data_IF_019226632191
#
_entry.id   IF_019226632191
#
_cell.length_a   1.000
_cell.length_b   1.000
_cell.length_c   1.000
_cell.angle_alpha   90.00
_cell.angle_beta   90.00
_cell.angle_gamma   90.00
#
_symmetry.space_group_name_H-M   'P 1'
#
loop_
_entity.id
_entity.type
_entity.pdbx_description
1 polymer ?
#
# COMPACT_ATOMS: atom_id res chain seq x y z
N UNK A 1 -10.32 -25.58 22.02
CA UNK A 1 -9.20 -24.97 21.66
C UNK A 1 -9.12 -24.04 20.58
N UNK A 2 -8.38 -22.68 20.70
CA UNK A 2 -8.27 -21.54 20.00
C UNK A 2 -7.24 -22.34 18.70
N UNK A 3 -7.54 -22.65 17.61
CA UNK A 3 -6.38 -23.03 15.88
C UNK A 3 -5.19 -22.16 16.94
N UNK A 4 -3.92 -22.34 17.29
CA UNK A 4 -2.68 -21.68 17.33
C UNK A 4 -2.54 -21.56 16.00
N UNK A 5 -2.63 -19.85 15.32
CA UNK A 5 -1.94 -19.32 14.54
C UNK A 5 -0.76 -19.52 13.88
N UNK A 6 -0.91 -20.76 12.71
CA UNK A 6 0.60 -20.63 12.20
C UNK A 6 1.54 -19.79 11.89
N UNK A 7 0.95 -18.83 11.61
CA UNK A 7 1.95 -17.54 11.01
C UNK A 7 2.77 -16.65 12.60
N UNK A 8 1.48 -16.51 13.63
CA UNK A 8 2.39 -15.70 14.50
C UNK A 8 2.87 -15.92 15.16
N UNK A 9 3.78 -15.25 15.99
CA UNK A 9 5.54 -15.51 16.76
C UNK A 9 6.70 -15.02 15.70
N UNK A 10 7.82 -15.03 16.54
CA UNK A 10 9.15 -14.71 15.79
C UNK A 10 9.72 -15.77 15.22
N UNK A 11 10.73 -15.59 14.01
CA UNK A 11 11.21 -16.25 13.14
C UNK A 11 12.30 -15.96 13.09
N UNK A 12 13.60 -16.46 12.96
CA UNK A 12 14.82 -16.05 12.98
C UNK A 12 15.43 -17.13 12.01
N UNK A 13 16.39 -16.64 10.83
CA UNK A 13 16.97 -17.08 10.14
C UNK A 13 18.92 -16.20 10.36
N UNK A 14 19.90 -17.41 10.01
CA UNK A 14 21.43 -16.72 10.46
C UNK A 14 21.90 -17.72 9.14
N UNK A 15 22.28 -16.99 7.94
CA UNK A 15 23.15 -17.16 7.05
C UNK A 15 24.64 -16.70 7.12
N UNK A 16 25.85 -18.10 7.12
CA UNK A 16 26.99 -17.67 7.17
C UNK A 16 28.02 -18.11 6.40
N UNK A 17 28.73 -17.87 5.93
CA UNK A 17 29.79 -18.63 4.76
C UNK A 17 31.12 -18.80 5.37
N UNK A 18 32.34 -19.64 5.04
CA UNK A 18 33.28 -19.39 5.48
C UNK A 18 34.29 -17.93 4.63
N UNK A 19 33.88 -17.28 3.88
CA UNK A 19 34.06 -16.05 3.33
C UNK A 19 33.06 -15.12 3.72
N UNK A 20 32.40 -14.97 4.80
CA UNK A 20 31.78 -13.65 5.10
C UNK A 20 32.30 -13.21 6.46
N UNK A 21 32.76 -12.05 6.64
CA UNK A 21 33.19 -11.54 8.55
C UNK A 21 32.16 -11.41 9.50
N UNK A 22 30.82 -11.18 9.01
CA UNK A 22 29.60 -12.28 9.51
C UNK A 22 28.54 -11.65 9.70
N UNK A 23 27.78 -12.91 9.70
CA UNK A 23 26.80 -13.60 9.03
C UNK A 23 25.57 -12.32 8.89
N UNK A 24 24.70 -13.14 7.84
CA UNK A 24 23.10 -12.16 7.63
C UNK A 24 22.37 -12.22 8.46
N UNK A 25 21.72 -11.81 9.43
CA UNK A 25 20.53 -12.26 10.37
C UNK A 25 19.50 -11.84 10.08
N UNK A 26 18.33 -12.26 10.00
CA UNK A 26 16.45 -11.96 9.67
C UNK A 26 16.14 -12.82 10.84
N UNK A 27 15.42 -11.63 11.53
CA UNK A 27 14.12 -11.51 12.22
C UNK A 27 13.19 -11.27 11.85
N UNK A 28 11.71 -11.96 11.66
CA UNK A 28 11.05 -11.86 11.48
C UNK A 28 9.58 -11.76 12.92
N UNK A 29 9.25 -10.88 13.38
CA UNK A 29 8.15 -10.85 14.46
C UNK A 29 6.75 -10.74 13.84
N UNK A 30 5.96 -11.57 13.90
CA UNK A 30 4.27 -11.24 13.79
C UNK A 30 3.75 -11.54 14.64
N UNK A 31 2.72 -10.85 14.94
CA UNK A 31 1.27 -10.33 15.61
C UNK A 31 0.43 -10.86 15.55
N UNK A 32 -0.48 -10.76 16.65
CA UNK A 32 -1.88 -10.98 16.76
C UNK A 32 -2.61 -10.41 15.17
N UNK A 33 -3.26 -11.76 15.12
CA UNK A 33 -3.77 -12.01 13.21
C UNK A 33 -5.50 -10.61 13.33
N UNK A 34 -5.73 -9.37 12.36
CA UNK A 34 -7.04 -9.99 12.68
C UNK A 34 -7.95 -10.79 11.47
N UNK A 35 -8.32 -11.57 12.47
CA UNK A 35 -9.41 -12.76 11.51
C UNK A 35 -8.69 -13.84 10.90
N UNK A 36 -7.37 -13.62 11.56
CA UNK A 36 -6.58 -14.46 10.92
C UNK A 36 -6.24 -14.56 9.28
N UNK A 37 -6.43 -13.49 9.08
CA UNK A 37 -6.01 -12.83 7.37
C UNK A 37 -4.98 -11.87 8.05
N UNK A 38 -4.99 -10.66 8.27
CA UNK A 38 -4.01 -9.50 8.36
C UNK A 38 -2.97 -9.59 9.68
N UNK A 39 -2.21 -9.57 9.69
CA UNK A 39 -1.02 -9.21 10.58
C UNK A 39 -0.03 -8.54 10.60
N UNK A 40 0.08 -7.63 11.48
CA UNK A 40 1.02 -6.61 12.05
C UNK A 40 2.62 -7.15 12.24
N UNK A 41 3.39 -7.16 11.63
CA UNK A 41 4.76 -7.64 11.82
C UNK A 41 5.78 -6.30 11.82
N UNK A 42 6.91 -7.32 12.45
CA UNK A 42 8.25 -6.09 12.39
C UNK A 42 9.23 -7.19 11.83
N UNK A 43 10.32 -6.53 11.22
CA UNK A 43 11.53 -7.45 10.44
C UNK A 43 12.87 -6.87 10.96
N UNK A 44 13.30 -7.41 11.35
CA UNK A 44 15.26 -6.40 11.33
C UNK A 44 16.11 -7.55 10.71
N UNK A 45 16.97 -6.64 9.68
CA UNK A 45 18.01 -7.51 8.88
C UNK A 45 19.10 -6.48 9.26
N UNK A 46 20.03 -7.60 9.23
CA UNK A 46 21.57 -7.12 9.92
C UNK A 46 22.71 -7.57 8.83
N UNK A 47 23.43 -6.93 8.16
CA UNK A 47 24.84 -7.63 7.10
C UNK A 47 25.67 -6.71 7.77
N UNK A 48 26.62 -7.19 8.02
CA UNK A 48 28.06 -6.35 8.63
C UNK A 48 27.57 -5.54 8.84
N UNK A 49 28.00 -4.32 8.98
CA UNK A 49 27.39 -2.69 9.36
C UNK A 49 25.83 -2.23 8.94
N UNK A 50 25.53 -2.87 8.41
CA UNK A 50 24.36 -2.54 7.96
C UNK A 50 22.82 -3.32 8.99
N UNK A 51 22.27 -2.57 9.41
CA UNK A 51 21.14 -2.57 10.18
C UNK A 51 20.07 -1.90 9.71
N UNK A 52 18.94 -2.57 9.44
CA UNK A 52 17.30 -1.70 9.12
C UNK A 52 16.19 -2.90 9.75
N UNK A 53 15.23 -1.86 9.98
CA UNK A 53 14.20 -2.05 10.93
C UNK A 53 12.57 -1.75 10.08
N UNK A 54 11.53 -3.08 10.08
CA UNK A 54 10.48 -2.49 9.32
C UNK A 54 9.26 -2.91 9.67
N UNK A 55 8.58 -1.92 9.97
CA UNK A 55 6.93 -2.33 9.95
C UNK A 55 6.06 -2.59 9.17
N UNK A 56 5.33 -3.40 9.01
CA UNK A 56 4.86 -4.23 7.85
C UNK A 56 3.31 -4.54 8.23
N UNK A 57 2.77 -4.54 7.16
CA UNK A 57 1.07 -5.13 7.21
C UNK A 57 1.62 -6.81 6.62
N UNK A 58 1.09 -7.69 6.73
CA UNK A 58 1.21 -8.84 6.18
C UNK A 58 -0.32 -9.26 5.94
N UNK A 59 -0.92 -10.24 4.49
CA UNK A 59 -2.10 -10.63 4.36
C UNK A 59 -2.07 -11.68 3.76
N UNK A 60 -2.65 -13.07 4.14
CA UNK A 60 -2.82 -13.95 4.45
C UNK A 60 -3.35 -14.13 2.84
N UNK A 61 -2.43 -14.70 2.15
CA UNK A 61 -3.42 -15.34 0.45
C UNK A 61 -3.78 -16.68 0.17
N UNK A 62 -2.93 -17.56 1.39
CA UNK A 62 -4.03 -19.21 1.19
C UNK A 62 -2.99 -19.74 2.54
N UNK A 63 -3.09 -20.94 2.75
CA UNK A 63 -2.97 -21.72 4.30
C UNK A 63 -1.80 -21.26 4.43
N UNK A 64 -0.56 -21.35 3.26
CA UNK A 64 0.96 -20.85 3.46
C UNK A 64 1.58 -20.10 3.22
N UNK A 65 0.85 -19.02 2.62
CA UNK A 65 1.54 -17.37 1.93
C UNK A 65 1.24 -16.48 2.76
N UNK A 66 1.94 -15.74 2.75
CA UNK A 66 2.23 -14.34 3.48
C UNK A 66 2.53 -13.32 2.60
N UNK A 67 1.59 -12.40 2.21
CA UNK A 67 2.34 -11.33 1.25
C UNK A 67 2.99 -9.97 1.70
N UNK A 68 3.52 -9.34 1.30
CA UNK A 68 4.24 -8.31 2.08
C UNK A 68 3.42 -6.86 1.52
N UNK A 69 2.94 -6.09 2.33
CA UNK A 69 2.00 -4.62 1.65
C UNK A 69 2.99 -3.96 1.02
N UNK A 70 2.48 -2.64 0.55
CA UNK A 70 3.35 -1.30 0.78
C UNK A 70 3.89 -0.76 1.88
N UNK A 71 4.45 0.28 1.96
CA UNK A 71 5.38 0.32 3.06
C UNK A 71 6.41 -0.43 3.68
N UNK A 72 7.28 -0.95 2.65
CA UNK A 72 7.99 -1.97 2.91
C UNK A 72 9.65 -0.97 2.94
N UNK A 73 9.50 -0.01 2.89
CA UNK A 73 10.88 0.80 3.31
C UNK A 73 10.83 0.58 4.98
N UNK A 74 12.42 0.96 4.90
CA UNK A 74 12.35 0.57 6.76
C UNK A 74 11.87 2.02 7.54
N UNK A 75 11.84 2.01 8.34
CA UNK A 75 11.37 2.78 9.58
C UNK A 75 12.67 3.31 10.07
N UNK A 76 13.81 2.53 9.81
CA UNK A 76 15.27 2.90 10.07
C UNK A 76 16.29 2.23 9.76
N UNK A 77 17.47 2.50 9.40
CA UNK A 77 18.58 2.12 9.19
C UNK A 77 20.03 2.58 9.04
N UNK A 78 21.05 1.36 8.89
CA UNK A 78 22.30 2.28 9.29
C UNK A 78 23.43 1.45 8.72
N UNK A 79 24.43 1.96 7.91
CA UNK A 79 25.03 2.88 8.52
C UNK A 79 24.73 4.35 7.84
N UNK A 80 23.78 3.91 6.47
CA UNK A 80 23.54 4.60 5.47
C UNK A 80 22.12 5.41 6.00
N UNK A 81 22.17 6.74 5.90
CA UNK A 81 20.66 7.43 6.22
C UNK A 81 19.56 6.92 5.34
N UNK A 82 18.10 7.38 5.28
CA UNK A 82 17.44 7.06 4.32
C UNK A 82 17.50 7.83 3.47
N UNK A 83 18.50 9.05 3.55
CA UNK A 83 18.21 10.12 2.30
C UNK A 83 19.44 9.73 1.35
N UNK A 84 20.42 8.47 2.06
CA UNK A 84 21.66 8.26 0.91
C UNK A 84 20.93 7.40 0.43
N UNK A 85 20.55 5.83 0.46
CA UNK A 85 20.01 5.37 -0.28
C UNK A 85 18.80 4.18 0.45
N UNK A 86 17.40 3.74 0.53
CA UNK A 86 16.80 2.64 0.87
C UNK A 86 16.77 2.02 0.60
N UNK A 87 16.99 0.86 1.32
CA UNK A 87 16.70 -0.67 1.43
C UNK A 87 15.65 -1.14 1.76
N UNK A 88 14.52 -1.44 0.29
CA UNK A 88 13.01 -1.95 0.75
C UNK A 88 13.20 -3.74 0.43
N UNK A 89 11.75 -4.02 1.01
CA UNK A 89 11.50 -5.56 0.95
C UNK A 89 10.23 -5.25 0.20
N UNK A 90 10.05 -6.52 -0.16
CA UNK A 90 8.75 -6.86 -1.33
C UNK A 90 8.51 -8.71 -1.10
N UNK A 91 7.40 -8.85 -1.97
CA UNK A 91 7.33 -9.96 -1.83
C UNK A 91 6.46 -10.93 -1.13
N UNK A 92 6.85 -12.55 -0.75
CA UNK A 92 5.72 -12.96 0.27
C UNK A 92 6.73 -13.89 0.78
N UNK A 93 6.11 -14.70 1.93
CA UNK A 93 6.76 -15.49 3.37
C UNK A 93 5.85 -17.08 2.68
N UNK A 94 5.96 -17.90 2.31
CA UNK A 94 6.02 -19.50 2.10
C UNK A 94 6.11 -20.19 3.53
N UNK A 95 4.93 -20.35 3.81
CA UNK A 95 5.30 -21.23 5.03
C UNK A 95 5.11 -23.14 4.64
N UNK A 96 6.19 -23.54 5.08
CA UNK A 96 6.70 -24.70 4.97
C UNK A 96 5.37 -26.21 5.27
N UNK A 97 5.56 -27.20 4.95
CA UNK A 97 4.08 -28.25 5.27
C UNK A 97 4.37 -28.47 6.77
N UNK A 98 5.37 -28.82 7.38
CA UNK A 98 5.64 -29.10 8.57
C UNK A 98 5.05 -27.74 9.61
N UNK A 99 4.98 -26.60 8.93
CA UNK A 99 4.63 -24.99 9.97
C UNK A 99 5.47 -24.97 10.81
N UNK A 100 7.21 -24.85 10.71
CA UNK A 100 8.29 -24.92 11.72
C UNK A 100 9.66 -23.67 10.50
N UNK A 101 8.78 -24.08 9.47
CA UNK A 101 9.64 -23.07 8.89
C UNK A 101 9.24 -21.79 7.20
N UNK A 102 9.66 -21.09 7.23
CA UNK A 102 9.17 -20.52 6.11
C UNK A 102 10.36 -20.19 4.74
N UNK A 103 10.45 -21.02 4.00
CA UNK A 103 11.52 -20.52 2.74
C UNK A 103 11.53 -19.53 2.45
N UNK A 104 12.75 -18.41 2.31
CA UNK A 104 12.35 -17.40 1.80
C UNK A 104 12.52 -17.03 0.21
N UNK A 105 13.02 -18.16 -0.37
CA UNK A 105 13.48 -18.64 -1.35
C UNK A 105 12.48 -18.17 -2.41
N UNK A 106 12.94 -17.13 -3.46
CA UNK A 106 11.98 -16.77 -4.66
C UNK A 106 11.18 -15.59 -4.27
N UNK A 107 10.50 -15.49 -3.33
CA UNK A 107 9.76 -15.00 -2.32
C UNK A 107 9.96 -13.45 -1.79
N UNK A 108 10.81 -13.45 -1.14
CA UNK A 108 11.44 -12.68 -0.22
C UNK A 108 12.53 -11.73 -1.08
N UNK A 109 12.27 -10.26 -1.98
CA UNK A 109 12.95 -9.75 -2.58
C UNK A 109 13.47 -8.05 -1.74
N UNK A 110 14.51 -8.26 -2.05
CA UNK A 110 15.58 -6.62 -1.56
C UNK A 110 15.77 -5.93 -2.54
N UNK A 111 15.37 -4.73 -2.65
CA UNK A 111 16.01 -4.16 -4.06
C UNK A 111 16.17 -2.35 -2.70
N UNK A 112 17.44 -1.53 -3.66
CA UNK A 112 17.93 -0.12 -3.10
C UNK A 112 17.24 0.88 -4.12
N UNK A 113 16.87 1.98 -3.31
CA UNK A 113 16.48 3.34 -4.30
C UNK A 113 17.57 3.89 -4.14
N UNK A 114 18.27 4.89 -4.80
CA UNK A 114 19.50 5.49 -4.80
C UNK A 114 18.53 6.87 -4.83
N UNK A 115 19.42 8.12 -3.62
CA UNK A 115 18.74 9.42 -3.46
C UNK A 115 19.22 10.12 -5.39
N UNK A 116 18.15 10.93 -5.68
CA UNK A 116 18.72 11.70 -7.29
C UNK A 116 20.07 12.58 -6.87
N UNK A 117 20.61 12.93 -5.27
CA UNK A 117 21.19 14.03 -5.04
C UNK A 117 22.72 13.12 -5.43
N UNK A 118 23.95 14.14 -5.54
CA UNK A 118 25.06 13.45 -5.81
C UNK A 118 25.96 12.78 -4.29
N UNK A 119 25.28 11.28 -4.00
CA UNK A 119 25.89 10.37 -2.95
C UNK A 119 27.58 10.78 -3.58
N UNK A 120 28.49 10.38 -2.22
CA UNK A 120 29.82 10.18 -2.54
C UNK A 120 30.22 8.82 -3.39
N UNK A 121 30.95 9.16 -3.90
CA UNK A 121 31.30 7.49 -4.72
C UNK A 121 31.01 6.33 -3.87
N UNK A 122 32.14 6.16 -2.80
CA UNK A 122 31.90 5.51 -1.62
C UNK A 122 30.69 5.09 -1.04
N UNK A 123 29.70 6.07 -0.88
CA UNK A 123 28.75 5.29 -0.32
C UNK A 123 28.02 4.73 -1.44
N UNK A 124 27.95 5.04 -2.59
CA UNK A 124 27.47 4.60 -3.83
C UNK A 124 27.93 2.98 -3.99
N UNK A 125 28.98 3.13 -4.07
CA UNK A 125 29.73 1.84 -4.01
C UNK A 125 29.67 0.85 -2.82
N UNK A 126 29.29 0.91 -1.88
CA UNK A 126 28.66 0.12 -0.35
C UNK A 126 27.40 0.11 -0.67
N UNK A 127 26.86 0.98 -0.99
CA UNK A 127 25.17 1.03 -1.13
C UNK A 127 24.89 -0.70 -2.28
N UNK A 128 25.61 -0.39 -3.64
CA UNK A 128 25.63 -1.40 -4.56
C UNK A 128 26.01 -2.45 -5.00
N UNK A 129 27.57 -2.75 -3.42
CA UNK A 129 27.74 -3.62 -2.73
C UNK A 129 26.87 -4.61 -2.13
N UNK A 130 26.07 -4.03 -1.02
CA UNK A 130 25.72 -4.77 0.10
C UNK A 130 24.23 -4.97 -0.68
N UNK A 131 23.98 -4.71 -1.09
CA UNK A 131 22.44 -4.38 -2.53
C UNK A 131 22.77 -5.64 -3.64
N UNK A 132 24.06 -6.33 -3.77
CA UNK A 132 24.76 -7.08 -4.10
C UNK A 132 24.39 -8.23 -3.55
N UNK A 133 25.04 -8.17 -2.25
CA UNK A 133 25.36 -9.47 -1.49
C UNK A 133 24.29 -9.82 -0.51
N UNK A 134 23.03 -9.16 -0.41
CA UNK A 134 21.45 -9.21 0.05
C UNK A 134 20.84 -10.20 -0.97
N UNK A 135 21.00 -9.48 -2.74
CA UNK A 135 20.01 -10.13 -3.92
C UNK A 135 21.33 -11.63 -3.79
N UNK A 136 22.17 -11.95 -3.74
CA UNK A 136 22.79 -13.38 -3.91
C UNK A 136 22.54 -14.20 -2.50
N UNK A 137 22.60 -13.51 -1.29
CA UNK A 137 21.88 -14.00 -0.14
C UNK A 137 20.40 -15.01 -0.73
N UNK A 138 19.28 -13.73 -0.81
CA UNK A 138 17.96 -14.22 -0.89
C UNK A 138 17.57 -15.13 -2.01
N UNK A 139 18.95 -15.75 -3.07
CA UNK A 139 19.15 -16.98 -4.06
C UNK A 139 19.38 -18.18 -3.49
N UNK A 140 19.91 -18.55 -2.65
CA UNK A 140 20.65 -19.05 -1.85
C UNK A 140 19.73 -20.52 -1.41
N UNK A 141 19.67 -22.09 -1.91
CA UNK A 141 18.74 -22.76 -1.96
C UNK A 141 18.12 -23.40 -0.11
N UNK A 142 19.35 -23.29 0.39
CA UNK A 142 18.93 -23.56 2.04
C UNK A 142 18.26 -22.57 2.83
N UNK A 143 18.01 -21.14 2.26
CA UNK A 143 17.53 -20.51 3.58
C UNK A 143 16.14 -20.13 4.21
N UNK A 144 16.15 -20.29 4.91
CA UNK A 144 14.99 -20.77 5.85
C UNK A 144 14.50 -19.78 7.39
N UNK A 145 13.46 -19.30 7.22
CA UNK A 145 13.31 -18.91 8.59
C UNK A 145 12.61 -19.97 9.51
N UNK A 146 13.67 -20.22 10.66
CA UNK A 146 12.93 -21.08 11.31
C UNK A 146 12.03 -20.38 12.71
N UNK A 147 11.14 -21.36 13.15
CA UNK A 147 10.26 -20.29 13.95
C UNK A 147 10.60 -20.98 15.25
N UNK A 148 10.77 -19.46 16.27
CA UNK A 148 11.72 -20.04 17.50
C UNK A 148 10.53 -19.42 18.47
N UNK A 149 9.33 -19.21 18.78
CA UNK A 149 8.38 -18.67 19.23
C UNK A 149 7.21 -18.66 18.81
N UNK A 150 6.29 -18.95 19.21
CA UNK A 150 4.75 -19.17 18.93
C UNK A 150 3.96 -17.55 19.55
N UNK A 151 4.28 -17.30 20.57
CA UNK A 151 4.20 -16.08 21.55
C UNK A 151 4.01 -14.80 20.21
N UNK A 152 2.93 -14.73 19.87
CA UNK A 152 2.93 -13.64 19.07
C UNK A 152 3.48 -11.88 19.72
N UNK A 153 3.82 -10.89 18.71
CA UNK A 153 4.65 -10.26 18.64
C UNK A 153 3.48 -9.06 19.37
N UNK A 154 3.99 -8.32 20.28
CA UNK A 154 3.34 -7.15 20.78
C UNK A 154 4.13 -5.76 20.56
N UNK A 155 3.27 -4.85 19.93
CA UNK A 155 3.93 -3.51 20.35
C UNK A 155 2.94 -2.27 20.23
N UNK A 156 3.08 -1.19 20.48
CA UNK A 156 2.18 0.33 20.54
C UNK A 156 2.01 0.19 18.95
N UNK A 157 2.79 -0.01 18.05
CA UNK A 157 2.92 -0.01 16.53
C UNK A 157 2.04 -0.97 16.22
N UNK A 158 1.45 -2.21 17.01
CA UNK A 158 0.85 -2.81 15.94
C UNK A 158 -0.47 -3.25 15.98
N UNK A 159 -1.13 -1.97 16.87
CA UNK A 159 -2.29 -1.33 16.57
C UNK A 159 -2.51 -0.23 15.42
N UNK A 160 -1.50 0.35 15.70
CA UNK A 160 -1.61 1.23 14.15
C UNK A 160 -1.69 0.86 12.92
N UNK A 161 -0.97 -0.54 13.12
CA UNK A 161 -0.24 -1.40 11.29
C UNK A 161 -2.19 -1.80 10.84
N UNK A 162 -2.85 -1.98 11.96
CA UNK A 162 -4.22 -2.76 11.62
C UNK A 162 -5.77 -1.67 11.57
N UNK A 163 -4.97 -0.83 11.78
CA UNK A 163 -6.26 0.57 11.68
C UNK A 163 -5.67 1.51 11.39
N UNK A 164 -6.10 2.05 9.87
CA UNK A 164 -5.30 3.38 9.05
C UNK A 164 -6.24 4.97 9.99
N UNK A 165 -6.80 4.89 10.78
CA UNK A 165 -7.21 5.71 11.64
C UNK A 165 -6.39 6.35 12.52
N UNK A 166 -5.72 5.19 12.89
CA UNK A 166 -4.80 5.42 14.10
C UNK A 166 -3.23 5.89 14.04
N UNK A 167 -2.73 5.40 12.67
CA UNK A 167 -1.53 5.43 11.80
C UNK A 167 -1.68 6.85 10.91
N UNK A 168 -0.34 7.72 10.60
CA UNK A 168 -0.06 8.58 9.74
C UNK A 168 0.47 7.72 8.88
N UNK A 169 0.85 6.41 8.73
CA UNK A 169 2.05 5.79 7.53
C UNK A 169 0.41 4.81 7.12
N UNK A 170 0.55 4.74 6.42
CA UNK A 170 -0.37 3.90 5.70
C UNK A 170 0.29 2.68 4.69
N UNK A 171 -0.12 1.64 5.36
CA UNK A 171 0.49 -0.10 5.42
C UNK A 171 -0.54 -0.98 4.40
N UNK A 172 -1.03 -0.11 3.42
CA UNK A 172 -2.21 -1.07 2.72
C UNK A 172 -3.33 -1.67 2.85
N UNK A 173 -3.62 -1.01 4.03
CA UNK A 173 -5.16 -1.32 4.37
C UNK A 173 -5.55 0.07 4.15
N UNK A 174 -6.68 0.18 3.41
CA UNK A 174 -7.93 1.31 2.73
C UNK A 174 -8.92 1.00 3.96
N UNK A 175 -9.58 2.11 4.01
CA UNK A 175 -11.04 2.70 4.78
C UNK A 175 -12.14 1.92 4.78
N UNK A 176 -12.73 1.19 5.99
CA UNK A 176 -14.04 0.52 5.60
C UNK A 176 -15.18 0.98 4.97
N UNK A 177 -15.19 0.00 4.11
CA UNK A 177 -16.48 0.42 2.77
C UNK A 177 -17.93 -0.02 3.72
N UNK A 178 -18.71 0.82 3.80
CA UNK A 178 -20.33 -0.07 4.41
C UNK A 178 -20.88 -0.18 3.03
N UNK A 179 -21.78 -1.42 2.82
CA UNK A 179 -22.74 -1.69 1.60
C UNK A 179 -23.23 -2.08 1.96
N UNK A 180 -24.50 -1.67 1.31
CA UNK A 180 -26.39 -1.38 1.49
C UNK A 180 -26.68 -3.32 1.24
N UNK A 181 -25.93 -4.03 0.99
CA UNK A 181 -26.11 -5.46 0.63
C UNK A 181 -25.00 -6.16 1.06
N UNK A 182 -25.57 -7.55 1.00
CA UNK A 182 -24.39 -8.73 1.33
C UNK A 182 -23.87 -9.26 0.04
N UNK A 183 -24.62 -9.15 -0.65
CA UNK A 183 -24.68 -9.51 -2.50
C UNK A 183 -23.84 -8.63 -3.15
N UNK A 184 -23.12 -9.10 -3.81
CA UNK A 184 -22.17 -8.14 -4.75
C UNK A 184 -21.07 -8.61 -5.80
N UNK A 185 -20.99 -8.14 -7.05
CA UNK A 185 -20.28 -8.60 -7.98
C UNK A 185 -18.53 -7.72 -7.57
N UNK A 186 -17.60 -8.87 -8.25
CA UNK A 186 -16.41 -8.11 -8.31
C UNK A 186 -15.97 -8.02 -10.28
N UNK A 187 -15.33 -7.20 -10.84
CA UNK A 187 -14.61 -7.16 -12.12
C UNK A 187 -13.70 -6.49 -12.19
N UNK A 188 -13.02 -6.74 -13.03
CA UNK A 188 -11.70 -6.37 -13.82
C UNK A 188 -11.84 -5.32 -14.98
N UNK A 189 -11.47 -4.02 -15.02
CA UNK A 189 -10.97 -3.69 -15.89
C UNK A 189 -9.49 -3.23 -16.20
N UNK A 190 -8.81 -3.66 -17.41
CA UNK A 190 -7.57 -2.68 -17.81
C UNK A 190 -7.09 -1.84 -17.75
N UNK A 191 -6.28 -0.79 -17.22
CA UNK A 191 -6.14 0.70 -17.45
C UNK A 191 -5.59 0.47 -18.97
N UNK A 192 -4.63 -0.57 -19.27
CA UNK A 192 -3.91 -0.52 -20.48
C UNK A 192 -3.30 -2.32 -20.63
N UNK A 193 -3.62 -2.15 -22.51
CA UNK A 193 -2.98 -3.65 -22.78
C UNK A 193 -1.90 -3.80 -21.97
N UNK A 194 -1.49 -4.76 -21.22
CA UNK A 194 -0.75 -5.32 -20.60
C UNK A 194 -0.84 -6.80 -20.61
N UNK A 195 0.35 -7.36 -21.25
CA UNK A 195 0.53 -8.85 -21.64
C UNK A 195 1.01 -9.66 -19.99
N UNK A 196 -0.15 -10.51 -19.63
CA UNK A 196 0.45 -11.61 -18.61
C UNK A 196 0.49 -11.06 -17.16
N UNK A 197 -0.32 -9.75 -17.00
CA UNK A 197 -0.69 -9.24 -15.51
C UNK A 197 -1.81 -10.47 -14.98
N UNK A 198 -1.43 -11.47 -13.53
CA UNK A 198 -2.00 -11.99 -12.94
C UNK A 198 -2.35 -11.83 -11.78
N UNK A 199 -3.52 -11.96 -11.17
CA UNK A 199 -4.24 -11.37 -9.83
C UNK A 199 -4.58 -12.64 -9.63
N UNK A 200 -4.93 -12.74 -8.01
CA UNK A 200 -5.43 -13.47 -6.90
C UNK A 200 -6.68 -12.76 -6.10
N UNK A 201 -7.81 -12.84 -5.65
CA UNK A 201 -8.67 -12.27 -4.71
C UNK A 201 -9.13 -13.53 -4.11
N UNK A 202 -9.02 -12.61 -2.46
CA UNK A 202 -9.44 -13.50 -1.34
C UNK A 202 -10.51 -12.33 -0.77
N UNK A 203 -11.77 -13.07 -0.21
CA UNK A 203 -12.39 -12.56 0.98
C UNK A 203 -12.50 -13.90 1.94
N UNK A 204 -12.59 -13.09 3.04
CA UNK A 204 -12.06 -13.75 4.15
C UNK A 204 -11.32 -14.87 4.44
N UNK A 205 -10.33 -14.47 3.58
CA UNK A 205 -9.11 -15.62 3.32
C UNK A 205 -9.53 -16.74 2.44
N UNK A 206 -10.50 -16.92 1.88
CA UNK A 206 -10.88 -17.48 0.87
C UNK A 206 -10.66 -16.79 -0.59
N UNK A 207 -10.15 -18.17 -1.60
CA UNK A 207 -9.73 -17.74 -2.71
C UNK A 207 -11.13 -17.66 -3.47
N UNK A 208 -11.66 -16.46 -4.20
CA UNK A 208 -12.33 -16.30 -4.99
C UNK A 208 -12.45 -16.13 -6.38
N UNK A 209 -10.91 -15.31 -6.79
CA UNK A 209 -10.49 -15.66 -7.75
C UNK A 209 -9.20 -16.15 -7.60
N UNK A 210 -8.57 -16.72 -8.80
CA UNK A 210 -7.16 -17.53 -8.52
C UNK A 210 -6.56 -17.17 -10.28
N UNK A 211 -5.28 -16.44 -9.90
CA UNK A 211 -4.44 -15.87 -10.99
C UNK A 211 -4.68 -16.27 -12.02
N UNK A 212 -6.22 -15.07 -12.26
CA UNK A 212 -6.70 -14.72 -13.66
C UNK A 212 -5.91 -13.58 -14.32
N UNK A 213 -6.07 -13.64 -15.60
CA UNK A 213 -5.42 -12.60 -16.54
C UNK A 213 -6.72 -11.57 -16.49
N UNK A 214 -5.93 -10.28 -16.02
CA UNK A 214 -6.73 -9.09 -16.29
C UNK A 214 -7.09 -8.32 -17.66
N UNK A 215 -6.14 -9.07 -18.48
CA UNK A 215 -6.61 -9.03 -19.84
C UNK A 215 -7.75 -9.68 -20.41
N UNK A 216 -8.40 -10.85 -20.34
CA UNK A 216 -8.68 -11.31 -20.60
C UNK A 216 -10.53 -10.76 -20.41
N UNK A 217 -11.44 -10.45 -21.55
CA UNK A 217 -12.57 -10.19 -21.49
C UNK A 217 -13.47 -10.83 -20.36
N UNK A 218 -14.47 -9.66 -19.43
CA UNK A 218 -15.15 -10.86 -18.97
C UNK A 218 -15.01 -11.82 -17.36
N UNK A 219 -13.54 -11.18 -16.59
CA UNK A 219 -13.19 -11.85 -15.60
C UNK A 219 -14.55 -11.31 -14.05
N UNK A 220 -15.23 -11.66 -13.51
CA UNK A 220 -15.94 -11.44 -13.12
C UNK A 220 -16.34 -12.42 -12.46
N UNK A 221 -16.62 -12.32 -10.79
CA UNK A 221 -17.38 -13.15 -9.78
C UNK A 221 -18.19 -12.86 -8.56
N UNK A 222 -19.20 -13.06 -8.18
CA UNK A 222 -20.35 -12.96 -7.68
C UNK A 222 -19.73 -12.92 -6.19
N UNK A 223 -19.96 -12.39 -5.26
CA UNK A 223 -19.21 -12.25 -3.87
C UNK A 223 -20.52 -12.56 -2.67
N UNK A 224 -20.14 -13.15 -1.45
CA UNK A 224 -21.34 -12.89 -0.35
C UNK A 224 -20.76 -12.38 0.65
N UNK A 225 -21.03 -11.40 1.17
CA UNK A 225 -20.53 -11.27 2.14
C UNK A 225 -21.13 -11.63 3.93
N UNK A 226 -20.33 -11.97 4.73
CA UNK A 226 -20.62 -12.59 5.87
C UNK A 226 -21.39 -11.64 6.54
N UNK A 227 -21.91 -11.46 7.74
CA UNK A 227 -22.38 -10.77 8.65
C UNK A 227 -21.41 -9.97 9.31
N UNK A 228 -21.46 -8.47 9.60
CA UNK A 228 -20.44 -7.79 10.11
C UNK A 228 -19.63 -7.59 8.50
N UNK A 229 -17.87 -7.19 9.28
CA UNK A 229 -16.89 -7.35 9.25
C UNK A 229 -15.98 -8.39 7.83
N UNK A 230 -16.11 -7.90 7.24
CA UNK A 230 -15.50 -9.02 5.91
C UNK A 230 -14.36 -8.30 5.61
N UNK A 231 -13.25 -9.09 5.17
CA UNK A 231 -11.41 -8.59 4.39
C UNK A 231 -11.71 -9.18 3.20
N UNK A 232 -11.45 -8.03 2.07
CA UNK A 232 -11.26 -8.45 0.52
C UNK A 232 -10.04 -8.24 0.44
N UNK A 233 -9.21 -8.66 -0.11
CA UNK A 233 -8.00 -9.15 0.00
C UNK A 233 -7.30 -8.90 -1.30
N UNK A 234 -6.71 -8.22 -2.44
CA UNK A 234 -6.39 -8.27 -3.68
C UNK A 234 -4.86 -8.49 -4.56
N UNK A 235 -4.52 -9.87 -4.56
CA UNK A 235 -2.84 -9.90 -4.93
C UNK A 235 -2.86 -9.62 -6.26
N UNK A 236 -1.42 -9.04 -6.56
CA UNK A 236 -0.45 -9.59 -7.62
C UNK A 236 0.05 -10.39 -7.78
N UNK A 237 0.19 -11.72 -8.19
CA UNK A 237 0.91 -12.89 -8.38
C UNK A 237 2.19 -12.49 -9.34
N UNK A 238 2.28 -11.52 -10.08
CA UNK A 238 3.15 -11.45 -10.84
C UNK A 238 3.21 -10.17 -11.46
N UNK A 239 4.42 -10.04 -11.71
CA UNK A 239 4.61 -7.89 -12.16
C UNK A 239 4.32 -8.15 -13.64
N UNK A 240 4.00 -8.90 -14.68
CA UNK A 240 3.94 -8.95 -16.01
C UNK A 240 5.45 -9.01 -16.72
N UNK A 241 5.27 -8.61 -18.05
CA UNK A 241 6.00 -8.51 -18.70
C UNK A 241 6.82 -6.85 -18.64
N UNK A 242 5.60 -5.76 -18.34
CA UNK A 242 5.69 -4.36 -18.64
C UNK A 242 5.15 -3.76 -17.19
N UNK A 243 6.54 -3.51 -16.39
CA UNK A 243 5.90 -2.59 -14.92
C UNK A 243 5.55 -1.18 -15.71
N UNK A 244 4.54 -0.68 -14.46
CA UNK A 244 4.08 -1.28 -13.33
C UNK A 244 2.58 -2.51 -13.58
N UNK A 245 2.37 -2.96 -12.70
CA UNK A 245 1.06 -3.86 -12.78
C UNK A 245 -0.03 -3.11 -12.46
N UNK A 246 -0.69 -2.57 -13.27
CA UNK A 246 -1.92 -1.14 -13.21
C UNK A 246 -3.19 -2.37 -13.53
N UNK A 247 -3.83 -2.57 -12.87
CA UNK A 247 -5.29 -3.20 -12.20
C UNK A 247 -6.53 -2.25 -11.84
N UNK A 248 -7.57 -2.64 -11.96
CA UNK A 248 -8.36 -1.70 -11.55
C UNK A 248 -9.31 -3.21 -11.25
N UNK A 249 -9.44 -2.80 -9.77
CA UNK A 249 -11.00 -4.04 -8.87
C UNK A 249 -11.75 -3.09 -9.12
N UNK A 250 -13.07 -3.48 -9.53
CA UNK A 250 -14.65 -2.80 -9.50
C UNK A 250 -15.38 -3.47 -8.92
N UNK A 251 -16.06 -2.98 -7.84
CA UNK A 251 -16.85 -3.69 -6.79
C UNK A 251 -18.31 -3.40 -6.96
N UNK A 252 -18.98 -3.97 -6.96
CA UNK A 252 -20.48 -3.54 -7.35
C UNK A 252 -21.18 -3.99 -6.02
N UNK A 253 -21.80 -3.56 -5.64
CA UNK A 253 -23.32 -3.66 -4.27
C UNK A 253 -24.58 -2.99 -4.63
N UNK A 254 -25.52 -3.84 -5.41
CA UNK A 254 -27.02 -3.17 -5.15
C UNK A 254 -26.11 -1.76 -5.99
N UNK A 255 -26.88 -0.50 -6.29
CA UNK A 255 -26.40 0.45 -6.94
C UNK A 255 -25.45 1.24 -6.73
N UNK A 256 -24.30 0.70 -5.61
CA UNK A 256 -22.95 1.58 -5.73
C UNK A 256 -21.89 0.99 -6.17
N UNK A 257 -20.97 1.44 -6.43
CA UNK A 257 -20.33 1.26 -7.41
C UNK A 257 -18.81 1.44 -6.91
N UNK A 258 -17.47 0.92 -6.46
CA UNK A 258 -16.22 1.14 -6.09
C UNK A 258 -15.43 0.73 -7.16
N UNK A 259 -14.44 1.64 -7.39
CA UNK A 259 -13.31 1.34 -8.27
C UNK A 259 -12.39 1.28 -7.30
N UNK A 260 -11.11 0.05 -6.57
CA UNK A 260 -9.48 0.17 -6.51
C UNK A 260 -8.63 -0.35 -7.42
N UNK A 261 -7.60 1.16 -7.23
CA UNK A 261 -6.55 1.06 -8.26
C UNK A 261 -5.90 0.47 -7.74
N UNK A 262 -5.06 -0.66 -8.43
CA UNK A 262 -3.99 -0.94 -7.87
C UNK A 262 -2.26 -0.99 -8.87
N UNK A 263 -1.20 -0.72 -8.19
CA UNK A 263 -0.22 -0.54 -9.35
C UNK A 263 1.24 -0.53 -8.32
N UNK A 264 1.28 -2.00 -9.27
CA UNK A 264 2.77 -2.96 -8.52
C UNK A 264 3.75 -1.95 -9.36
N UNK A 265 4.54 -1.00 -9.25
CA UNK A 265 5.78 -0.66 -9.75
C UNK A 265 6.83 -1.24 -9.22
N UNK A 266 7.89 -1.62 -10.12
CA UNK A 266 9.13 -2.65 -9.64
C UNK A 266 10.10 -2.03 -8.32
N UNK A 267 9.79 -0.99 -8.21
CA UNK A 267 10.36 -0.11 -7.31
C UNK A 267 9.61 0.44 -5.97
N UNK A 268 8.38 0.18 -6.00
CA UNK A 268 7.04 0.33 -5.08
C UNK A 268 5.91 -0.46 -4.96
N UNK A 269 6.36 -2.05 -5.15
CA UNK A 269 5.47 -2.77 -5.81
C UNK A 269 4.82 -3.10 -3.66
N UNK A 270 3.54 -3.16 -3.67
CA UNK A 270 3.18 -3.97 -2.93
C UNK A 270 2.50 -5.00 -3.37
N UNK A 271 2.82 -6.54 -2.87
CA UNK A 271 1.85 -7.65 -3.14
C UNK A 271 0.29 -7.34 -3.43
N UNK A 272 0.13 -7.20 -2.64
CA UNK A 272 -1.74 -6.48 -2.39
C UNK A 272 -2.50 -5.60 -1.75
N UNK A 273 -3.45 -5.32 -1.95
CA UNK A 273 -4.15 -4.45 -1.55
C UNK A 273 -5.44 -4.82 -0.44
N UNK A 274 -6.00 -4.50 0.52
CA UNK A 274 -6.52 -4.81 1.48
C UNK A 274 -7.76 -3.78 1.69
N UNK A 275 -9.38 -4.24 2.13
CA UNK A 275 -10.37 -3.56 1.81
C UNK A 275 -11.24 -4.10 3.00
N UNK A 276 -11.90 -3.37 3.83
CA UNK A 276 -12.75 -3.57 5.14
C UNK A 276 -13.81 -3.22 4.73
N UNK A 277 -14.79 -4.59 4.25
CA UNK A 277 -16.37 -4.55 3.73
C UNK A 277 -17.21 -4.66 4.93
N UNK A 278 -18.11 -3.61 5.46
CA UNK A 278 -19.07 -4.18 6.44
C UNK A 278 -20.30 -4.03 5.75
N UNK A 279 -21.20 -5.04 6.03
CA UNK A 279 -22.77 -4.96 5.38
C UNK A 279 -23.84 -4.00 6.41
N UNK A 280 -24.02 -2.89 6.73
CA UNK A 280 -24.83 -2.24 6.96
C UNK A 280 -25.40 -0.86 6.16
N UNK A 281 -26.74 -1.32 6.16
CA UNK A 281 -27.96 -0.52 5.33
C UNK A 281 -27.91 0.55 5.62
N UNK A 282 -27.83 1.05 7.26
CA UNK A 282 -28.23 1.76 7.60
C UNK A 282 -26.79 3.18 7.23
N UNK A 283 -25.88 2.54 7.78
CA UNK A 283 -24.45 3.29 7.50
C UNK A 283 -23.96 3.57 6.39
N UNK A 284 -24.42 2.90 5.29
CA UNK A 284 -24.44 2.78 4.07
C UNK A 284 -25.19 4.20 2.88
N UNK A 285 -26.29 4.60 4.01
CA UNK A 285 -26.98 5.34 3.91
C UNK A 285 -26.09 6.81 3.73
N UNK A 286 -25.40 6.84 4.91
CA UNK A 286 -23.85 7.58 4.68
C UNK A 286 -23.00 7.55 3.77
N UNK A 287 -22.99 8.69 2.86
CA UNK A 287 -22.77 9.07 1.52
C UNK A 287 -21.02 9.05 1.45
N UNK A 288 -20.47 7.84 1.59
CA UNK A 288 -19.03 7.47 0.87
C UNK A 288 -18.47 8.16 0.14
N UNK A 289 -17.16 8.24 0.06
CA UNK A 289 -15.91 8.35 -1.25
C UNK A 289 -16.80 7.58 -1.96
N UNK A 290 -17.00 7.46 -3.21
CA UNK A 290 -17.37 7.14 -4.38
C UNK A 290 -16.26 7.35 -5.33
N UNK A 291 -15.28 6.33 -5.73
CA UNK A 291 -14.58 6.92 -6.30
C UNK A 291 -15.27 6.37 -7.72
N UNK A 292 -15.54 7.97 -8.43
CA UNK A 292 -16.73 8.37 -9.20
C UNK A 292 -15.78 8.24 -10.35
N UNK A 293 -14.74 6.75 -11.33
CA UNK A 293 -13.87 7.06 -12.59
C UNK A 293 -15.03 7.23 -13.68
N UNK A 294 -14.89 7.89 -14.20
CA UNK A 294 -16.06 7.55 -15.15
C UNK A 294 -14.62 7.49 -16.59
N UNK A 295 -14.60 6.61 -17.69
CA UNK A 295 -13.87 6.71 -18.26
C UNK A 295 -13.63 7.35 -19.39
N UNK A 296 -14.88 8.52 -19.52
CA UNK A 296 -14.74 9.38 -20.86
C UNK A 296 -13.70 10.71 -20.33
N UNK A 297 -13.79 10.70 -18.89
CA UNK A 297 -12.60 11.94 -18.10
C UNK A 297 -11.62 12.13 -18.45
N UNK A 298 -10.83 10.67 -18.37
CA UNK A 298 -9.51 10.69 -18.57
C UNK A 298 -8.99 11.35 -19.93
N UNK A 299 -10.22 11.30 -21.33
CA UNK A 299 -10.11 11.46 -22.53
C UNK A 299 -9.84 12.98 -22.81
N UNK A 300 -10.35 13.83 -21.64
CA UNK A 300 -10.29 15.28 -21.55
C UNK A 300 -9.20 15.91 -20.63
N UNK A 301 -8.08 15.29 -20.24
CA UNK A 301 -6.61 15.59 -19.78
C UNK A 301 -6.02 15.92 -20.33
N UNK A 302 -5.19 16.82 -20.02
CA UNK A 302 -4.00 17.51 -20.74
C UNK A 302 -3.26 16.40 -20.47
N UNK A 303 -2.06 16.80 -21.44
CA UNK A 303 -0.84 15.96 -21.64
C UNK A 303 0.12 15.58 -20.11
N UNK A 304 0.59 16.99 -19.26
CA UNK A 304 0.70 17.29 -18.15
C UNK A 304 -0.63 16.58 -16.66
N UNK A 305 -1.48 16.54 -17.24
CA UNK A 305 -2.17 16.32 -15.83
C UNK A 305 -2.65 14.46 -16.17
N UNK A 306 -3.04 14.00 -14.66
CA UNK A 306 -3.35 12.43 -14.18
C UNK A 306 -4.22 12.95 -12.89
N UNK A 307 -5.15 12.22 -13.63
CA UNK A 307 -6.20 12.11 -12.20
C UNK A 307 -6.08 11.12 -11.55
N UNK A 308 -6.04 11.07 -10.46
CA UNK A 308 -5.62 10.33 -9.25
C UNK A 308 -6.67 9.62 -8.95
N UNK A 309 -7.89 10.64 -8.42
CA UNK A 309 -9.52 10.08 -8.18
C UNK A 309 -10.17 10.49 -8.04
N UNK A 310 -11.65 9.97 -7.85
CA UNK A 310 -12.58 11.26 -7.99
C UNK A 310 -13.58 10.64 -6.91
N UNK A 311 -13.97 11.46 -5.72
CA UNK A 311 -14.57 11.17 -4.62
C UNK A 311 -16.16 12.37 -4.46
N UNK A 312 -16.87 11.79 -3.58
CA UNK A 312 -18.17 12.24 -3.66
C UNK A 312 -18.41 12.77 -2.00
N UNK A 313 -18.10 14.01 -1.43
CA UNK A 313 -18.48 14.72 -0.11
C UNK A 313 -19.75 15.11 -0.36
N UNK A 314 -20.69 14.82 1.20
CA UNK A 314 -21.47 15.63 1.63
C UNK A 314 -21.73 16.29 2.48
N UNK A 315 -20.27 16.49 2.97
CA UNK A 315 -19.99 17.79 3.22
C UNK A 315 -19.32 19.31 3.03
N UNK A 316 -19.03 20.52 2.96
CA UNK A 316 -19.20 21.51 2.28
C UNK A 316 -17.55 21.86 3.36
N UNK A 317 -17.51 21.51 4.32
CA UNK A 317 -15.87 21.48 4.74
C UNK A 317 -14.94 20.36 5.27
N UNK A 318 -14.05 20.29 4.17
CA UNK A 318 -13.00 19.29 4.20
C UNK A 318 -11.93 19.55 5.12
N UNK A 319 -11.13 18.88 5.50
CA UNK A 319 -9.82 18.41 6.11
C UNK A 319 -8.62 17.65 5.07
N UNK A 320 -7.79 18.27 4.75
CA UNK A 320 -6.58 18.11 3.81
C UNK A 320 -5.11 17.48 4.49
N UNK A 321 -4.72 16.24 5.01
CA UNK A 321 -3.71 15.82 6.01
C UNK A 321 -2.62 15.81 4.64
N UNK A 322 -1.56 16.25 4.88
CA UNK A 322 -0.53 15.65 3.50
C UNK A 322 0.63 15.58 4.52
N UNK A 323 1.02 14.55 4.12
CA UNK A 323 2.59 13.75 4.74
C UNK A 323 3.42 13.19 4.20
N UNK A 324 4.65 13.07 4.28
CA UNK A 324 5.74 12.29 3.55
C UNK A 324 5.56 10.61 4.43
N UNK A 325 5.30 9.72 3.42
CA UNK A 325 5.11 8.41 3.65
C UNK A 325 6.77 7.51 3.62
N UNK A 326 7.31 7.77 3.58
CA UNK A 326 8.85 7.30 3.55
C UNK A 326 9.74 8.54 4.64
N UNK A 327 9.99 9.39 3.86
CA UNK A 327 11.08 10.18 4.74
C UNK A 327 11.14 11.85 4.17
N UNK A 328 11.30 12.28 5.69
CA UNK A 328 11.48 13.99 5.23
C UNK A 328 12.64 14.25 4.73
N UNK A 329 12.41 14.24 3.25
CA UNK A 329 13.84 14.36 1.83
C UNK A 329 13.84 16.05 1.24
N UNK A 330 12.68 16.77 2.61
CA UNK A 330 12.69 17.57 1.74
C UNK A 330 11.74 18.29 0.37
N UNK A 331 11.26 17.30 0.37
CA UNK A 331 9.73 17.27 -0.56
C UNK A 331 8.98 18.23 0.17
N UNK A 332 8.58 19.18 -1.54
CA UNK A 332 7.47 20.05 -1.04
C UNK A 332 6.43 20.34 -2.07
N UNK A 333 5.01 20.47 -1.46
CA UNK A 333 4.03 20.86 -2.37
C UNK A 333 3.17 21.93 -2.73
N UNK A 334 2.38 22.21 -3.68
CA UNK A 334 1.58 23.04 -3.99
C UNK A 334 0.71 22.70 -4.36
N UNK A 335 -0.56 23.15 -3.43
CA UNK A 335 -2.42 22.57 -3.77
C UNK A 335 -2.90 23.61 -4.41
N UNK A 336 -4.00 23.42 -5.13
CA UNK A 336 -5.12 24.50 -5.61
C UNK A 336 -6.25 23.53 -5.50
N UNK A 337 -7.15 24.31 -5.30
CA UNK A 337 -8.79 24.48 -5.20
C UNK A 337 -9.26 24.78 -6.44
N UNK A 338 -10.38 24.45 -7.27
CA UNK A 338 -10.59 25.44 -8.23
C UNK A 338 -10.46 26.40 -9.22
N UNK A 339 -8.75 26.29 -9.13
CA UNK A 339 -7.79 26.81 -10.13
C UNK A 339 -7.40 28.28 -8.98
N UNK A 340 -7.92 28.49 -7.57
CA UNK A 340 -6.91 29.08 -6.36
C UNK A 340 -6.17 28.64 -5.85
N UNK A 341 -5.45 28.78 -5.11
CA UNK A 341 -4.28 28.37 -4.78
C UNK A 341 -4.41 28.31 -3.12
N UNK A 342 -4.92 27.31 -2.52
CA UNK A 342 -4.96 26.56 -1.34
C UNK A 342 -3.52 26.77 -0.15
N UNK A 343 -2.11 26.38 -0.70
CA UNK A 343 -0.85 26.20 -0.25
C UNK A 343 0.10 25.94 -1.49
N UNK A 344 0.88 26.80 -1.04
CA UNK A 344 2.19 26.87 -1.93
C UNK A 344 3.67 26.70 -1.21
N UNK A 345 4.49 25.83 -1.88
CA UNK A 345 5.54 25.13 -1.24
C UNK A 345 5.24 24.50 0.31
N UNK A 346 4.41 24.08 0.68
CA UNK A 346 4.36 22.94 1.30
C UNK A 346 5.35 22.26 1.60
N UNK A 347 6.38 22.21 2.91
CA UNK A 347 7.20 21.01 3.12
C UNK A 347 6.39 19.67 3.41
N UNK A 348 6.57 19.07 2.75
CA UNK A 348 5.44 17.74 3.30
C UNK A 348 6.73 17.05 4.43
N UNK A 349 6.59 16.13 5.28
CA UNK A 349 7.14 15.95 6.33
C UNK A 349 6.62 14.70 7.01
N UNK A 350 6.68 13.91 7.77
CA UNK A 350 5.88 12.45 8.37
C UNK A 350 5.00 12.94 9.06
N UNK A 351 5.11 14.63 10.02
CA UNK A 351 4.09 14.76 10.77
C UNK A 351 3.37 15.33 9.41
N UNK A 352 1.92 15.06 9.80
CA UNK A 352 0.85 15.52 8.77
C UNK A 352 0.20 16.91 9.43
N UNK A 353 0.50 17.19 8.42
CA UNK A 353 0.21 18.77 7.91
C UNK A 353 -1.29 19.50 7.69
N UNK A 354 -2.09 19.48 8.28
CA UNK A 354 -3.73 20.07 8.16
C UNK A 354 -3.86 20.99 7.70
N UNK A 355 -4.43 20.75 6.74
CA UNK A 355 -5.56 21.93 5.50
C UNK A 355 -7.01 22.04 6.02
N UNK A 356 -7.70 23.23 6.11
CA UNK A 356 -9.07 23.23 6.03
C UNK A 356 -9.37 23.39 4.65
N UNK A 357 -10.96 22.53 4.12
CA UNK A 357 -11.12 23.44 3.05
C UNK A 357 -12.10 23.14 2.69
N UNK A 358 -12.98 24.21 1.63
CA UNK A 358 -14.12 24.72 1.73
C UNK A 358 -14.90 24.26 0.17
N UNK A 359 -15.96 23.64 0.04
CA UNK A 359 -16.05 23.29 -1.03
C UNK A 359 -17.14 24.24 -1.63
N UNK A 360 -16.85 24.28 -3.13
CA UNK A 360 -17.96 24.60 -3.53
C UNK A 360 -19.14 23.94 -4.10
N UNK A 361 -20.91 23.81 -4.05
CA UNK A 361 -21.91 23.14 -4.73
C UNK A 361 -21.22 22.53 -6.01
N UNK A 362 -21.44 21.21 -6.47
CA UNK A 362 -21.02 20.64 -7.29
C UNK A 362 -19.58 20.42 -7.63
N UNK A 363 -18.98 20.22 -8.83
CA UNK A 363 -17.80 19.74 -9.15
C UNK A 363 -16.66 20.69 -8.57
N UNK A 364 -15.95 20.23 -7.81
CA UNK A 364 -14.24 21.06 -7.16
C UNK A 364 -13.27 19.93 -8.01
N UNK A 365 -12.41 20.88 -8.15
CA UNK A 365 -10.64 20.08 -8.63
C UNK A 365 -10.13 20.64 -8.02
N UNK A 366 -8.93 19.48 -7.50
CA UNK A 366 -7.74 19.58 -6.31
C UNK A 366 -6.72 19.44 -7.88
N UNK A 367 -5.73 20.48 -7.46
CA UNK A 367 -4.52 20.14 -8.22
C UNK A 367 -3.60 20.41 -7.17
N UNK A 368 -2.92 18.77 -6.97
CA UNK A 368 -1.63 18.56 -6.48
C UNK A 368 -0.11 18.51 -7.39
N UNK A 369 0.26 19.84 -7.17
CA UNK A 369 1.94 19.47 -7.41
C UNK A 369 3.36 19.40 -6.68
N UNK A 370 4.16 19.10 -7.48
CA UNK A 370 5.61 18.89 -6.67
C UNK A 370 6.17 19.96 -7.34
N UNK A 371 6.82 20.73 -5.87
CA UNK A 371 7.35 22.09 -6.34
C UNK A 371 9.16 21.81 -6.79
N UNK A 372 9.35 20.05 -6.31
CA UNK A 372 10.70 19.90 -6.28
C UNK A 372 10.63 18.08 -5.84
N UNK A 373 11.84 17.46 -6.39
CA UNK A 373 12.12 16.24 -5.96
C UNK A 373 12.81 15.93 -4.44
N UNK A 374 12.33 16.83 -4.03
CA UNK A 374 13.36 16.53 -2.74
C UNK A 374 14.85 15.98 -2.74
N UNK A 375 15.35 15.50 -2.15
CA UNK A 375 16.74 14.71 -2.01
C UNK A 375 16.51 12.90 -2.75
N UNK A 376 15.42 12.40 -2.84
CA UNK A 376 14.54 11.52 -3.17
C UNK A 376 13.80 11.24 -4.47
N UNK A 377 13.78 11.61 -5.60
CA UNK A 377 13.29 11.43 -6.74
C UNK A 377 12.38 10.40 -6.58
N UNK A 378 11.15 10.28 -6.58
CA UNK A 378 10.35 11.41 -7.54
C UNK A 378 9.80 11.79 -5.91
N UNK A 379 9.10 13.17 -6.01
CA UNK A 379 8.43 13.44 -4.74
C UNK A 379 7.51 13.02 -4.57
N UNK A 380 7.44 12.20 -3.37
CA UNK A 380 6.58 11.01 -2.69
C UNK A 380 5.73 11.77 -1.86
N UNK A 381 4.58 11.60 -1.75
CA UNK A 381 3.72 12.76 -0.63
C UNK A 381 1.92 11.99 -0.83
N UNK A 382 1.93 11.60 0.28
CA UNK A 382 0.33 11.59 0.67
C UNK A 382 -0.57 12.71 0.87
N UNK A 383 -1.76 12.51 0.15
CA UNK A 383 -3.38 13.44 0.84
C UNK A 383 -4.09 12.59 1.36
N UNK A 384 -4.10 12.74 2.11
CA UNK A 384 -5.62 12.44 3.01
C UNK A 384 -6.72 13.39 2.79
N UNK A 385 -7.80 12.98 2.57
CA UNK A 385 -9.21 13.80 2.49
C UNK A 385 -9.86 12.86 3.92
N UNK A 386 -10.33 14.25 4.82
CA UNK A 386 -11.10 14.01 5.96
C UNK A 386 -12.35 14.45 5.51
N UNK A 387 -13.51 13.41 5.65
CA UNK A 387 -14.58 14.06 5.81
C UNK A 387 -15.88 13.86 7.13
N UNK A 388 -15.43 14.71 8.29
CA UNK A 388 -15.64 13.84 9.10
C UNK A 388 -14.85 12.66 10.12
N UNK A 389 -15.66 11.61 10.28
CA UNK A 389 -15.05 10.36 10.24
C UNK A 389 -14.47 9.60 9.20
N UNK A 390 -14.61 9.80 8.31
CA UNK A 390 -14.82 9.12 6.54
C UNK A 390 -13.12 10.16 6.34
N UNK A 391 -12.23 9.21 5.90
CA UNK A 391 -10.57 9.33 5.49
C UNK A 391 -10.81 8.86 3.86
N UNK A 392 -9.61 9.59 3.18
CA UNK A 392 -9.50 8.88 1.45
C UNK A 392 -7.80 8.94 1.46
N UNK A 393 -7.05 8.61 1.62
CA UNK A 393 -5.47 8.55 1.10
C UNK A 393 -5.17 8.22 -0.46
N UNK A 394 -4.66 9.04 -0.83
CA UNK A 394 -4.14 9.25 -1.99
C UNK A 394 -2.44 9.24 -2.14
N UNK A 395 -1.47 8.53 -2.63
CA UNK A 395 -0.87 8.28 -2.79
C UNK A 395 0.07 9.09 -4.04
N UNK A 396 0.54 10.46 -4.00
CA UNK A 396 1.05 11.43 -5.07
C UNK A 396 2.19 10.83 -5.46
N UNK A 397 2.85 10.24 -6.40
CA UNK A 397 4.17 10.35 -7.10
C UNK A 397 4.15 11.23 -8.29
N UNK A 398 4.86 12.47 -8.45
CA UNK A 398 5.15 13.67 -9.26
C UNK A 398 5.99 13.82 -9.34
N UNK A 399 6.39 14.04 -10.94
CA UNK A 399 7.48 14.66 -11.53
C UNK A 399 7.56 16.19 -11.50
N UNK A 400 8.09 16.97 -11.44
CA UNK A 400 8.13 18.62 -11.67
C UNK A 400 7.20 18.99 -13.53
N UNK A 401 6.40 19.72 -12.43
CA UNK A 401 5.35 20.31 -14.02
C UNK A 401 3.98 18.92 -14.39
N UNK A 402 4.45 18.03 -13.38
CA UNK A 402 3.16 17.02 -13.56
C UNK A 402 1.97 17.59 -12.38
N UNK A 403 0.77 17.41 -12.53
CA UNK A 403 -0.18 17.62 -12.26
C UNK A 403 -1.23 16.50 -11.92
N UNK A 404 -1.06 16.19 -10.60
CA UNK A 404 -2.15 15.33 -10.19
C UNK A 404 -3.29 15.84 -9.64
N UNK A 405 -4.37 15.45 -10.65
CA UNK A 405 -6.28 16.23 -10.19
C UNK A 405 -6.38 14.85 -9.28
N UNK A 406 -7.73 15.60 -8.58
CA UNK A 406 -8.40 14.63 -7.56
C UNK A 406 -10.22 15.46 -8.15
N UNK A 407 -11.17 14.87 -7.96
CA UNK A 407 -12.31 15.77 -8.37
C UNK A 407 -13.03 14.99 -7.04
N UNK A 408 -13.64 16.69 -6.50
CA UNK A 408 -14.40 16.28 -5.67
C UNK A 408 -15.64 17.19 -5.61
N UNK A 409 -16.79 15.79 -5.88
CA UNK A 409 -18.21 16.65 -5.93
C UNK A 409 -18.75 17.21 -4.86
N UNK A 410 -19.38 17.83 -4.16
CA UNK A 410 -20.10 18.27 -3.43
C UNK A 410 -21.57 18.38 -3.62
N UNK A 411 -22.51 17.36 -2.90
CA UNK A 411 -23.47 17.42 -2.97
C UNK A 411 -24.34 18.14 -2.00
N UNK A 412 -24.89 19.36 -2.04
CA UNK A 412 -25.80 19.75 -1.51
C UNK A 412 -27.06 18.58 -0.85
N UNK A 413 -27.44 18.70 0.56
CA UNK A 413 -28.65 17.90 1.11
C UNK A 413 -29.78 18.95 -0.15
N UNK A 414 -30.50 17.92 -0.85
CA UNK A 414 -31.78 18.69 -1.26
C UNK A 414 -32.47 19.41 -0.04
N UNK A 415 -32.73 20.39 -0.35
CA UNK A 415 -33.28 21.24 0.72
C UNK A 415 -34.43 20.91 1.27
N UNK A 416 -34.70 20.66 2.55
CA UNK A 416 -35.90 20.81 3.19
C UNK A 416 -36.79 21.83 2.80
N UNK A 417 -37.69 21.28 1.70
CA UNK A 417 -38.77 22.69 1.51
C UNK A 417 -40.10 21.89 2.46
#
# INVERSE_FOLDING_TARGET
>A
MAQTDAFSGSWQMEYSTAAMASPIKLELQIGVSQRNILYPAHIKLECDSFFAEYDLLLAKKNSRELGISKNKFPRFQKPFGLKEGSFFLTGSFDLSKDLKSMPVLNFLRIDSKQPAGIPTIELMNDSARLTAKLKKFLKEEDISLKKITSVPWHSENSACILEPALSPTYFGLRDTIYLPTRDGIINFSGVKKRKNDRVSVTLNGQVVLEKIDIEKKNQQSDILLSPGLNILTFFADNFGNDLPNISRMNLEFGNKKFALDFANRKDSAATFIVVKLVCDPDKSKERYFVENTNPGEEKLLKKDEKLVGSIISGTKILTFAIWDEVIDDGDSVSIKINNEWLVRGCPVKKTPRFITVTLKPGPNTIVFLADNLGSIPPNTSVLEIIDGKRRKSYEMESNPGEKNLIKIFYETEPGLK
#
